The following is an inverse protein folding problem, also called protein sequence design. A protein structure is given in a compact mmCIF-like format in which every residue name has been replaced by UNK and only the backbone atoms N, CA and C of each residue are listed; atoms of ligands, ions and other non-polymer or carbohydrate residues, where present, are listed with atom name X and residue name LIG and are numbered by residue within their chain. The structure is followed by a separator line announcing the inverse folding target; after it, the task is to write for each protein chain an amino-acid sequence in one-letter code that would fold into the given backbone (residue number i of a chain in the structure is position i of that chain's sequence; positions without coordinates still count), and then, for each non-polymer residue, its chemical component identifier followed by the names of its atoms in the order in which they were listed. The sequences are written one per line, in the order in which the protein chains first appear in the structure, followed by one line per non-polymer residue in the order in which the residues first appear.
data_IF_829455396191
#
_entry.id   IF_829455396191
#
_cell.length_a   1.000
_cell.length_b   1.000
_cell.length_c   1.000
_cell.angle_alpha   90.00
_cell.angle_beta   90.00
_cell.angle_gamma   90.00
#
_symmetry.space_group_name_H-M   'P 1'
#
loop_
_entity.id
_entity.type
_entity.pdbx_description
1 polymer ?
#
# COMPACT_ATOMS: atom_id res chain seq x y z
N UNK A 1 109.90 -36.03 -32.94
CA UNK A 1 110.39 -37.58 -33.78
C UNK A 1 108.57 -37.32 -33.55
N UNK A 2 107.93 -38.57 -34.86
CA UNK A 2 106.84 -39.47 -35.01
C UNK A 2 105.34 -39.58 -34.12
N UNK A 3 103.92 -39.17 -33.88
CA UNK A 3 103.32 -39.16 -35.11
C UNK A 3 102.72 -40.61 -34.66
N UNK A 4 101.52 -41.24 -34.62
CA UNK A 4 100.32 -42.01 -35.23
C UNK A 4 98.97 -41.57 -33.82
N UNK A 5 97.85 -41.41 -34.23
CA UNK A 5 97.18 -41.49 -35.51
C UNK A 5 95.74 -40.84 -35.32
N UNK A 6 95.51 -40.40 -36.70
CA UNK A 6 93.89 -39.47 -37.80
C UNK A 6 92.85 -40.45 -36.94
N UNK A 7 91.74 -40.80 -37.44
CA UNK A 7 90.76 -39.23 -37.51
C UNK A 7 89.29 -39.34 -37.75
N UNK A 8 88.89 -38.00 -37.46
CA UNK A 8 87.43 -37.33 -38.74
C UNK A 8 86.14 -38.04 -38.06
N UNK A 9 85.01 -37.57 -38.25
CA UNK A 9 84.41 -36.70 -38.95
C UNK A 9 83.05 -36.34 -38.44
N UNK A 10 82.26 -35.00 -38.36
CA UNK A 10 81.01 -34.55 -38.15
C UNK A 10 80.02 -35.45 -39.30
N UNK A 11 78.82 -35.35 -38.95
CA UNK A 11 78.04 -33.83 -39.45
C UNK A 11 76.83 -33.97 -38.63
N UNK A 12 76.61 -32.48 -38.61
CA UNK A 12 75.12 -31.79 -38.10
C UNK A 12 73.76 -32.12 -39.03
N UNK A 13 72.89 -31.29 -38.32
CA UNK A 13 70.98 -31.22 -38.92
C UNK A 13 69.91 -32.61 -38.72
N UNK A 14 69.19 -31.92 -38.02
CA UNK A 14 67.95 -31.91 -38.68
C UNK A 14 66.89 -31.88 -37.41
N UNK A 15 66.42 -30.59 -37.36
CA UNK A 15 64.92 -30.50 -37.76
C UNK A 15 63.63 -30.85 -36.76
N UNK A 16 62.81 -29.76 -35.93
CA UNK A 16 61.73 -29.88 -35.17
C UNK A 16 61.13 -30.77 -34.73
N UNK A 17 60.67 -31.12 -33.80
CA UNK A 17 59.44 -31.59 -33.52
C UNK A 17 59.26 -31.91 -32.30
N UNK A 18 58.76 -30.21 -31.26
CA UNK A 18 58.15 -30.70 -30.12
C UNK A 18 56.77 -31.73 -30.61
N UNK A 19 55.93 -32.01 -29.30
CA UNK A 19 54.80 -32.20 -29.47
C UNK A 19 54.94 -34.40 -29.53
N UNK A 20 53.99 -34.57 -27.89
CA UNK A 20 53.24 -35.96 -28.09
C UNK A 20 53.97 -36.92 -27.71
N UNK A 21 54.42 -37.42 -26.50
CA UNK A 21 53.71 -38.92 -26.00
C UNK A 21 54.32 -39.21 -24.92
N UNK A 22 53.41 -38.43 -23.62
CA UNK A 22 53.41 -39.21 -22.36
C UNK A 22 52.51 -38.65 -21.68
N UNK A 23 51.50 -39.75 -22.27
CA UNK A 23 49.81 -39.81 -21.30
C UNK A 23 49.80 -41.10 -21.19
N UNK A 24 48.97 -41.22 -19.74
CA UNK A 24 48.21 -42.40 -18.64
C UNK A 24 49.19 -43.24 -18.12
N UNK A 25 49.51 -42.63 -16.91
CA UNK A 25 48.63 -43.11 -15.73
C UNK A 25 49.48 -42.17 -14.25
N UNK A 26 48.46 -41.37 -14.15
CA UNK A 26 48.48 -40.75 -12.56
C UNK A 26 46.83 -40.70 -11.88
N UNK A 27 46.54 -41.57 -11.45
CA UNK A 27 45.51 -41.76 -10.20
C UNK A 27 44.54 -40.21 -10.85
N UNK A 28 43.88 -40.03 -11.60
CA UNK A 28 43.33 -38.38 -11.54
C UNK A 28 42.45 -38.63 -9.81
N UNK A 29 43.40 -37.08 -9.23
CA UNK A 29 42.54 -36.57 -8.19
C UNK A 29 41.71 -36.33 -7.66
N UNK A 30 40.51 -36.76 -7.77
CA UNK A 30 39.10 -36.56 -8.22
C UNK A 30 38.54 -35.65 -7.48
N UNK A 31 38.97 -34.12 -7.99
CA UNK A 31 38.21 -32.90 -7.28
C UNK A 31 36.97 -33.09 -7.60
N UNK A 32 36.01 -33.68 -6.65
CA UNK A 32 34.37 -33.47 -6.98
C UNK A 32 34.21 -32.19 -6.37
N UNK A 33 34.71 -31.19 -7.56
CA UNK A 33 33.59 -29.88 -7.06
C UNK A 33 32.54 -30.18 -6.96
N UNK A 34 31.70 -30.03 -6.00
CA UNK A 34 30.56 -30.02 -5.37
C UNK A 34 30.19 -28.67 -5.84
N UNK A 35 29.91 -28.73 -7.01
CA UNK A 35 28.88 -27.21 -7.46
C UNK A 35 27.50 -27.30 -6.53
N UNK A 36 27.20 -26.35 -6.07
CA UNK A 36 25.78 -26.32 -5.11
C UNK A 36 26.29 -26.88 -3.74
N UNK A 37 27.12 -26.19 -3.06
CA UNK A 37 26.96 -25.46 -1.60
C UNK A 37 26.09 -24.49 -2.06
N UNK A 38 25.22 -24.31 -1.84
CA UNK A 38 23.92 -23.14 -1.68
C UNK A 38 24.52 -22.90 -1.05
N UNK A 39 25.04 -21.86 -0.38
CA UNK A 39 25.25 -20.75 0.00
C UNK A 39 24.59 -19.77 -0.88
N UNK A 40 23.47 -19.14 0.01
CA UNK A 40 22.02 -18.18 -1.33
C UNK A 40 22.98 -17.26 -0.62
N UNK A 41 23.23 -16.08 -2.09
CA UNK A 41 23.67 -15.02 -1.81
C UNK A 41 23.28 -14.26 -0.81
N UNK A 42 23.94 -13.50 -0.07
CA UNK A 42 23.30 -13.00 1.40
C UNK A 42 22.26 -11.77 1.04
N UNK A 43 20.81 -12.14 1.10
CA UNK A 43 19.87 -11.18 0.62
C UNK A 43 19.88 -10.07 1.01
N UNK A 44 20.47 -8.84 0.51
CA UNK A 44 20.52 -7.97 0.84
C UNK A 44 19.32 -7.12 0.89
N UNK A 45 18.91 -6.38 1.62
CA UNK A 45 17.74 -5.83 1.67
C UNK A 45 18.00 -4.20 1.23
N UNK A 46 16.70 -3.92 0.36
CA UNK A 46 16.60 -2.22 0.87
C UNK A 46 15.69 -1.42 1.93
N UNK A 47 16.11 -0.62 2.17
CA UNK A 47 15.73 -0.03 3.36
C UNK A 47 15.66 1.38 3.17
N UNK A 48 14.23 2.54 4.03
CA UNK A 48 14.40 3.36 3.97
C UNK A 48 14.89 4.28 5.24
N UNK A 49 15.64 5.08 4.93
CA UNK A 49 17.06 5.92 5.08
C UNK A 49 16.86 7.27 5.60
N UNK A 50 15.48 7.04 5.72
CA UNK A 50 15.00 8.72 6.21
C UNK A 50 14.52 8.68 7.68
N UNK A 51 13.67 7.84 8.17
CA UNK A 51 13.38 8.03 9.54
C UNK A 51 14.85 8.01 10.63
N UNK A 52 14.58 8.85 11.61
CA UNK A 52 15.36 8.57 12.58
C UNK A 52 15.55 7.58 13.35
N UNK A 53 14.76 6.72 13.78
CA UNK A 53 14.12 5.87 15.26
C UNK A 53 13.62 4.75 14.10
N UNK A 54 12.91 4.07 13.34
CA UNK A 54 12.38 3.46 13.03
C UNK A 54 12.91 3.52 11.53
N UNK A 55 13.27 2.16 10.62
CA UNK A 55 13.48 1.63 9.54
C UNK A 55 12.52 0.49 9.16
N UNK A 56 12.06 0.35 7.53
CA UNK A 56 11.19 -0.49 6.96
C UNK A 56 12.10 -1.31 6.23
N UNK A 57 12.55 -1.96 5.81
CA UNK A 57 13.07 -3.17 4.87
C UNK A 57 11.84 -3.33 3.69
N UNK A 58 12.37 -3.94 2.03
CA UNK A 58 11.81 -4.33 1.38
C UNK A 58 11.13 -5.66 1.22
N UNK A 59 11.45 -6.01 2.28
CA UNK A 59 11.23 -7.38 2.87
C UNK A 59 9.68 -7.04 3.65
N UNK A 60 9.41 -5.69 4.23
CA UNK A 60 8.78 -5.69 5.19
C UNK A 60 8.59 -5.62 6.45
N UNK A 61 9.67 -5.89 7.30
CA UNK A 61 9.52 -5.59 8.31
C UNK A 61 10.25 -4.19 9.05
N UNK A 62 9.75 -3.31 9.66
CA UNK A 62 10.00 -2.47 10.60
C UNK A 62 10.62 -2.77 12.10
N UNK A 63 11.95 -1.66 12.39
CA UNK A 63 13.10 -2.48 13.43
C UNK A 63 13.17 -1.17 13.41
N UNK A 64 14.19 -0.80 15.15
CA UNK A 64 14.42 0.36 15.16
C UNK A 64 15.80 0.33 14.13
N UNK A 65 16.53 1.45 14.04
CA UNK A 65 17.48 2.19 13.39
C UNK A 65 18.72 1.65 13.84
N UNK A 66 18.63 0.81 15.00
CA UNK A 66 19.76 0.72 15.82
C UNK A 66 19.94 -1.06 15.69
N UNK A 67 18.74 -1.57 15.03
CA UNK A 67 19.22 -2.76 15.09
C UNK A 67 18.61 -3.50 13.37
N UNK A 68 19.35 -2.45 12.61
CA UNK A 68 19.39 -3.41 11.69
C UNK A 68 20.71 -3.86 11.00
N UNK A 69 20.44 -4.95 10.06
CA UNK A 69 22.00 -5.94 10.27
C UNK A 69 22.71 -4.55 9.16
N UNK A 70 23.98 -4.33 9.47
CA UNK A 70 24.98 -3.64 9.29
C UNK A 70 25.15 -3.85 7.45
N UNK A 71 25.43 -5.45 7.61
CA UNK A 71 25.93 -6.36 6.26
C UNK A 71 24.95 -6.38 5.27
N UNK A 72 23.36 -6.86 5.43
CA UNK A 72 22.68 -7.18 4.86
C UNK A 72 21.57 -6.03 4.43
N UNK A 73 21.79 -4.78 5.57
CA UNK A 73 20.98 -4.12 6.00
C UNK A 73 19.02 -4.29 5.98
N UNK A 74 18.94 -5.72 6.28
CA UNK A 74 17.67 -5.58 6.37
C UNK A 74 17.13 -5.34 8.15
N UNK A 75 16.16 -5.26 8.37
CA UNK A 75 15.71 -5.70 9.93
C UNK A 75 15.73 -6.95 10.06
N UNK A 76 15.94 -7.56 11.51
CA UNK A 76 15.41 -8.22 12.08
C UNK A 76 14.42 -9.31 11.92
N UNK A 77 13.92 -10.53 11.75
CA UNK A 77 12.46 -10.98 11.06
C UNK A 77 12.29 -11.19 12.49
N UNK A 78 12.02 -10.49 13.23
CA UNK A 78 11.51 -10.75 14.41
C UNK A 78 10.08 -9.44 14.72
N UNK A 79 8.80 -10.07 14.13
CA UNK A 79 7.98 -8.85 14.39
C UNK A 79 6.73 -9.34 13.63
N UNK A 80 5.32 -8.79 13.11
CA UNK A 80 4.73 -8.74 12.50
C UNK A 80 5.28 -8.40 10.94
N UNK A 81 5.29 -8.57 9.81
CA UNK A 81 5.71 -8.42 8.42
C UNK A 81 4.50 -7.65 8.27
N UNK A 82 4.85 -6.50 7.14
CA UNK A 82 3.98 -5.38 6.68
C UNK A 82 2.91 -5.12 7.79
N UNK A 83 3.65 -4.55 9.04
CA UNK A 83 2.73 -3.96 10.05
C UNK A 83 2.31 -2.61 9.08
N UNK A 84 1.34 -2.74 10.41
CA UNK A 84 0.39 -1.05 10.29
C UNK A 84 -0.11 -0.50 11.33
N UNK A 85 0.87 -0.37 11.74
CA UNK A 85 0.95 -0.24 13.74
C UNK A 85 1.18 2.03 13.14
N UNK A 86 0.14 2.16 14.00
CA UNK A 86 -0.45 3.74 13.54
C UNK A 86 -0.97 4.40 12.18
N UNK A 87 -1.13 3.11 11.74
CA UNK A 87 -2.04 3.41 10.47
C UNK A 87 -4.08 3.13 10.35
N UNK A 88 -4.35 4.12 10.02
CA UNK A 88 -5.88 4.13 9.87
C UNK A 88 -6.14 3.70 8.46
N UNK A 89 -6.42 2.63 8.43
CA UNK A 89 -6.64 1.54 7.57
C UNK A 89 -7.60 2.34 6.12
N UNK A 90 -8.89 2.66 6.84
CA UNK A 90 -10.07 3.29 5.85
C UNK A 90 -9.19 4.57 5.21
N UNK A 91 -8.34 5.19 5.88
CA UNK A 91 -7.55 6.45 4.97
C UNK A 91 -6.45 6.30 4.10
N UNK A 92 -5.77 4.59 4.79
CA UNK A 92 -4.53 4.60 4.57
C UNK A 92 -3.80 5.37 4.38
N UNK A 93 -3.64 5.90 4.98
CA UNK A 93 -2.47 7.09 5.95
C UNK A 93 -2.22 6.62 7.72
N UNK A 94 -1.11 6.99 8.00
CA UNK A 94 -0.52 6.69 8.95
C UNK A 94 0.38 7.82 9.44
N UNK A 95 0.45 7.94 10.83
CA UNK A 95 1.39 8.71 11.41
C UNK A 95 2.84 8.86 11.33
N UNK A 96 3.59 7.78 10.93
CA UNK A 96 4.87 6.97 10.89
C UNK A 96 4.85 6.46 9.20
N UNK A 97 5.87 7.22 8.98
CA UNK A 97 6.54 7.11 7.14
C UNK A 97 7.02 5.73 6.92
N UNK A 98 7.39 4.98 8.16
CA UNK A 98 8.03 3.80 8.26
C UNK A 98 7.14 2.73 8.42
N UNK A 99 6.01 2.74 8.87
CA UNK A 99 4.12 1.52 9.36
C UNK A 99 4.03 2.28 7.81
N UNK A 100 4.05 3.34 7.16
CA UNK A 100 2.98 3.51 6.22
C UNK A 100 3.37 2.63 5.08
N UNK A 101 5.27 2.95 4.72
CA UNK A 101 5.91 2.02 3.36
C UNK A 101 5.57 0.46 4.02
N UNK A 102 6.09 -0.30 5.33
CA UNK A 102 5.50 -1.33 5.58
C UNK A 102 4.27 -2.26 5.35
N UNK A 103 3.56 -0.98 5.82
CA UNK A 103 1.68 -1.35 5.84
C UNK A 103 1.32 -1.70 3.86
N UNK A 104 1.92 -0.43 3.08
CA UNK A 104 2.21 -0.46 1.64
C UNK A 104 2.57 -1.68 0.97
N UNK A 105 3.28 -2.26 1.32
CA UNK A 105 3.86 -3.52 0.81
C UNK A 105 2.87 -4.18 1.07
N UNK A 106 2.21 -4.55 1.99
CA UNK A 106 1.19 -5.78 1.82
C UNK A 106 0.51 -5.60 0.66
N UNK A 107 0.36 -7.18 0.01
CA UNK A 107 -0.43 -7.14 -0.84
C UNK A 107 -1.65 -7.76 -0.80
N UNK A 108 -2.06 -7.67 0.05
CA UNK A 108 -3.78 -7.27 0.69
C UNK A 108 -4.06 -6.21 0.44
N UNK A 109 -3.44 -4.97 0.10
CA UNK A 109 -3.27 -3.19 0.39
C UNK A 109 -3.11 -2.56 -1.20
N UNK A 110 -1.58 -3.53 -1.75
CA UNK A 110 -1.00 -3.05 -2.93
C UNK A 110 -1.20 -3.92 -4.10
N UNK A 111 -1.66 -4.27 -5.03
CA UNK A 111 -1.08 -5.17 -6.03
C UNK A 111 -0.12 -5.17 -6.79
N UNK A 112 0.77 -5.53 -6.89
CA UNK A 112 2.17 -5.15 -8.15
C UNK A 112 1.63 -4.31 -9.65
N UNK A 113 0.37 -5.45 -10.27
CA UNK A 113 0.08 -5.11 -11.18
C UNK A 113 -1.05 -3.62 -11.79
N UNK A 114 -1.15 -3.25 -10.56
CA UNK A 114 -2.00 -1.72 -10.30
C UNK A 114 -0.95 -0.91 -10.19
N UNK A 115 0.15 -0.83 -9.44
CA UNK A 115 1.66 -0.45 -9.24
C UNK A 115 2.45 0.58 -10.36
N UNK A 116 3.15 -0.98 -10.90
CA UNK A 116 3.75 -0.97 -12.08
C UNK A 116 3.52 -0.24 -12.97
N UNK A 117 2.40 -0.11 -13.43
CA UNK A 117 1.88 0.79 -14.39
C UNK A 117 1.54 2.15 -14.30
N UNK A 118 1.78 2.73 -12.56
CA UNK A 118 1.35 4.00 -12.50
C UNK A 118 3.22 5.17 -12.57
N UNK A 119 2.19 6.11 -13.13
CA UNK A 119 3.88 6.95 -13.06
C UNK A 119 3.95 7.41 -11.80
N UNK A 120 5.22 7.96 -11.50
CA UNK A 120 5.69 8.72 -10.71
C UNK A 120 4.69 9.99 -10.45
N UNK A 121 4.26 10.33 -9.43
CA UNK A 121 3.83 11.49 -9.62
C UNK A 121 4.77 12.96 -9.40
N UNK A 122 4.67 13.72 -10.32
CA UNK A 122 5.76 14.65 -11.15
C UNK A 122 7.20 14.37 -11.04
N UNK A 123 7.78 15.34 -12.71
CA UNK A 123 7.76 15.54 -13.64
C UNK A 123 6.64 14.64 -14.81
N UNK A 124 6.00 15.34 -15.49
CA UNK A 124 5.88 14.64 -17.14
C UNK A 124 6.70 13.55 -17.54
N UNK A 125 8.20 13.81 -17.31
CA UNK A 125 9.13 12.67 -17.85
C UNK A 125 9.28 12.14 -16.63
N UNK A 126 9.06 11.71 -15.41
CA UNK A 126 9.22 10.81 -14.68
C UNK A 126 8.28 9.14 -15.17
N UNK A 127 9.57 8.37 -15.12
CA UNK A 127 9.40 6.83 -15.48
C UNK A 127 8.32 6.34 -14.60
N UNK A 128 8.45 4.65 -14.77
CA UNK A 128 7.56 4.19 -13.67
C UNK A 128 8.20 3.70 -12.63
N UNK A 129 7.33 3.32 -11.59
CA UNK A 129 8.05 2.60 -10.22
C UNK A 129 8.80 1.35 -10.83
N UNK A 130 10.28 1.08 -10.09
CA UNK A 130 10.87 -0.34 -10.22
C UNK A 130 10.04 -1.86 -9.25
N UNK A 131 9.51 -1.54 -9.04
CA UNK A 131 9.50 -1.99 -7.69
C UNK A 131 7.93 -1.62 -6.69
N UNK A 132 7.08 -2.65 -5.61
CA UNK A 132 6.06 -2.16 -5.17
C UNK A 132 6.92 -1.41 -4.08
N UNK A 133 8.16 -1.79 -3.19
CA UNK A 133 8.82 -0.91 -2.49
C UNK A 133 8.98 0.47 -3.15
N UNK A 134 9.29 0.89 -4.09
CA UNK A 134 10.14 2.26 -4.44
C UNK A 134 8.62 2.90 -4.57
N UNK A 135 7.56 2.47 -5.13
CA UNK A 135 6.23 2.92 -4.87
C UNK A 135 5.65 3.23 -3.18
N UNK A 136 6.08 2.73 -2.83
CA UNK A 136 5.40 2.93 -1.43
C UNK A 136 6.07 3.59 -0.50
N UNK A 137 7.81 3.82 -0.52
CA UNK A 137 8.73 4.43 -0.22
C UNK A 137 8.36 6.24 -1.01
N UNK A 138 7.83 6.28 -1.81
CA UNK A 138 7.56 7.85 -2.65
C UNK A 138 6.19 8.27 -2.36
N UNK A 139 5.21 7.27 -2.15
CA UNK A 139 3.68 7.52 -1.97
C UNK A 139 3.75 8.18 -0.75
N UNK A 140 4.04 7.06 0.86
CA UNK A 140 4.25 7.17 1.60
C UNK A 140 4.80 8.97 2.11
N UNK A 141 5.72 9.44 1.53
CA UNK A 141 6.60 10.64 1.54
C UNK A 141 5.10 11.64 1.57
N UNK A 142 5.37 13.19 2.65
CA UNK A 142 4.19 14.23 2.84
C UNK A 142 3.99 14.30 1.14
N UNK A 143 2.20 14.46 1.27
CA UNK A 143 2.25 15.00 0.06
C UNK A 143 1.14 16.59 0.25
N UNK A 144 1.42 17.39 -0.63
CA UNK A 144 0.91 18.76 -0.74
C UNK A 144 -0.58 18.51 -0.16
N UNK A 145 -1.28 17.59 -0.70
CA UNK A 145 -2.54 17.19 -0.15
C UNK A 145 -2.48 16.83 1.16
N UNK A 146 -1.83 16.65 1.93
CA UNK A 146 -2.05 16.30 3.59
C UNK A 146 -1.66 17.65 4.31
N UNK A 147 -1.06 18.91 3.39
CA UNK A 147 -0.54 20.14 4.59
C UNK A 147 -1.90 20.97 4.00
N UNK A 148 -2.25 21.89 5.38
CA UNK A 148 -2.91 22.78 5.69
C UNK A 148 -2.21 24.16 5.56
N UNK A 149 -2.66 25.30 5.07
CA UNK A 149 -2.30 26.77 4.69
C UNK A 149 -0.28 26.38 4.58
N UNK A 150 -0.12 25.57 3.86
CA UNK A 150 1.37 25.42 3.30
C UNK A 150 2.55 24.89 3.78
N UNK A 151 2.08 25.06 5.19
CA UNK A 151 3.19 24.34 6.86
C UNK A 151 2.46 23.58 7.45
N UNK A 152 1.26 23.37 7.89
CA UNK A 152 0.26 22.98 8.88
C UNK A 152 0.22 21.51 8.34
N UNK A 153 0.48 20.24 8.89
CA UNK A 153 -0.57 19.26 8.22
C UNK A 153 -2.01 19.31 8.72
N UNK A 154 -2.80 18.35 8.11
CA UNK A 154 -4.21 18.31 8.13
C UNK A 154 -4.41 17.40 8.96
N UNK A 155 -3.82 17.01 9.35
CA UNK A 155 -3.87 15.10 10.46
C UNK A 155 -2.51 15.27 10.73
N UNK A 156 -2.65 14.43 11.92
CA UNK A 156 -1.26 13.96 12.65
C UNK A 156 -0.70 12.26 11.60
N UNK A 157 -2.14 11.98 10.53
CA UNK A 157 -1.74 10.77 9.95
C UNK A 157 -1.29 11.29 8.91
N UNK A 158 -0.77 11.53 8.07
CA UNK A 158 -0.05 12.49 6.88
C UNK A 158 0.89 11.62 6.05
N UNK A 159 1.43 10.67 6.09
CA UNK A 159 1.97 9.70 5.65
C UNK A 159 1.16 8.75 4.83
N UNK A 160 0.59 8.45 3.35
CA UNK A 160 -0.71 8.16 3.25
C UNK A 160 0.06 7.55 1.82
N UNK A 161 -0.38 5.98 1.58
CA UNK A 161 -0.54 5.45 0.20
C UNK A 161 -1.41 4.84 -0.89
N UNK A 162 -2.88 5.77 -0.61
CA UNK A 162 -3.53 5.13 -1.33
C UNK A 162 -3.44 5.61 -3.24
N UNK A 163 -3.89 4.22 -3.71
CA UNK A 163 -3.68 4.22 -4.74
C UNK A 163 -4.93 5.14 -5.56
N UNK A 164 -4.92 6.56 -5.58
CA UNK A 164 -5.35 7.34 -6.57
C UNK A 164 -5.87 6.65 -7.92
N UNK A 165 -6.74 5.57 -7.87
CA UNK A 165 -7.39 4.95 -9.53
C UNK A 165 -7.79 6.09 -10.71
N UNK A 166 -6.80 6.08 -11.32
CA UNK A 166 -7.08 7.03 -12.60
C UNK A 166 -8.60 7.31 -13.02
N UNK A 167 -9.62 8.22 -12.56
CA UNK A 167 -10.71 8.59 -13.21
C UNK A 167 -10.13 9.76 -13.73
N UNK A 168 -9.98 9.75 -14.85
CA UNK A 168 -9.73 10.89 -15.71
C UNK A 168 -11.05 12.05 -15.56
N UNK A 169 -10.82 13.38 -15.01
CA UNK A 169 -11.65 14.63 -15.03
C UNK A 169 -12.67 15.36 -13.92
N UNK A 170 -12.55 15.49 -12.68
CA UNK A 170 -13.26 16.42 -12.55
C UNK A 170 -12.31 16.55 -11.10
N UNK A 171 -11.97 17.87 -10.42
CA UNK A 171 -11.21 18.18 -8.70
C UNK A 171 -13.13 17.90 -8.24
N UNK A 172 -12.82 16.70 -7.43
CA UNK A 172 -13.49 16.82 -6.30
C UNK A 172 -12.90 15.88 -5.07
N UNK A 173 -12.57 16.56 -4.17
CA UNK A 173 -12.45 15.29 -2.89
C UNK A 173 -12.94 14.31 -2.89
N UNK A 174 -12.48 12.95 -2.96
CA UNK A 174 -13.37 11.66 -3.51
C UNK A 174 -12.82 10.76 -3.43
N UNK A 175 -12.53 10.18 -1.97
CA UNK A 175 -12.12 8.48 -1.75
C UNK A 175 -12.93 8.51 -0.54
N UNK A 176 -14.28 8.37 -0.35
CA UNK A 176 -15.07 7.71 0.38
C UNK A 176 -15.00 6.27 0.52
N UNK A 177 -15.08 5.54 1.35
CA UNK A 177 -15.13 4.56 2.07
C UNK A 177 -15.92 3.04 1.03
N UNK A 178 -14.69 2.15 0.59
CA UNK A 178 -15.09 0.99 -0.24
C UNK A 178 -16.83 0.68 -0.03
N UNK A 179 -17.23 1.21 -0.91
CA UNK A 179 -18.41 0.80 -1.34
C UNK A 179 -18.98 -0.39 -2.42
N UNK A 180 -17.66 -1.21 -2.81
CA UNK A 180 -17.80 -2.53 -3.54
C UNK A 180 -19.64 -3.13 -3.11
N UNK A 181 -19.72 -3.00 -4.38
CA UNK A 181 -21.20 -3.98 -4.37
C UNK A 181 -22.67 -3.44 -3.16
N UNK A 182 -22.25 -2.00 -2.99
CA UNK A 182 -23.76 -1.13 -2.28
C UNK A 182 -23.87 -0.13 -3.19
N UNK A 183 -25.30 -0.12 -3.66
CA UNK A 183 -26.03 0.94 -3.77
C UNK A 183 -26.58 1.81 -3.05
N UNK A 184 -26.40 3.03 -2.74
CA UNK A 184 -26.91 4.05 -2.03
C UNK A 184 -28.00 4.77 -2.48
N UNK A 185 -29.23 4.24 -1.57
CA UNK A 185 -30.61 5.03 -1.87
C UNK A 185 -30.96 5.71 -0.65
N UNK A 186 -31.37 7.32 -1.08
CA UNK A 186 -32.20 8.40 -0.30
C UNK A 186 -33.41 7.80 -0.36
N UNK A 187 -33.96 7.47 0.81
CA UNK A 187 -35.01 7.18 1.60
C UNK A 187 -35.95 8.47 1.69
N UNK A 188 -37.63 8.68 1.18
CA UNK A 188 -38.49 9.34 1.44
C UNK A 188 -38.70 9.79 3.12
N UNK A 189 -39.53 10.89 3.22
CA UNK A 189 -39.48 11.39 4.65
C UNK A 189 -40.35 10.14 5.09
N UNK A 190 -39.82 10.02 6.33
CA UNK A 190 -40.52 8.58 7.47
C UNK A 190 -40.20 7.45 6.72
N UNK A 191 -39.43 6.97 5.76
CA UNK A 191 -39.34 5.50 5.92
C UNK A 191 -37.81 4.77 6.27
N UNK A 192 -37.72 3.73 6.76
CA UNK A 192 -36.80 3.17 7.18
C UNK A 192 -35.75 2.84 6.03
N UNK A 193 -34.62 2.34 6.07
CA UNK A 193 -34.34 1.64 4.80
C UNK A 193 -34.24 0.23 4.69
N UNK A 194 -35.06 -0.71 5.52
CA UNK A 194 -35.60 -1.75 5.38
C UNK A 194 -36.20 -1.42 4.23
N UNK A 195 -37.52 -0.44 4.04
CA UNK A 195 -38.41 0.00 3.30
C UNK A 195 -37.86 0.42 1.85
N UNK A 196 -36.77 1.26 1.96
CA UNK A 196 -36.42 1.60 0.60
C UNK A 196 -35.56 0.71 -0.15
N UNK A 197 -34.57 -0.34 0.74
CA UNK A 197 -34.33 -1.05 -0.33
C UNK A 197 -34.85 -2.22 -1.08
N UNK A 198 -35.96 -2.74 0.05
CA UNK A 198 -37.34 -3.15 -0.74
C UNK A 198 -37.39 -2.97 -1.52
N UNK A 199 -38.85 -1.74 -2.01
CA UNK A 199 -38.95 -0.79 -2.90
C UNK A 199 -37.90 -1.10 -4.40
N UNK A 200 -36.22 -1.20 -4.00
CA UNK A 200 -35.59 -1.72 -5.35
C UNK A 200 -35.20 -3.36 -5.47
N UNK A 201 -36.16 -3.63 -4.42
CA UNK A 201 -35.82 -5.53 -5.20
C UNK A 201 -34.49 -5.78 -4.02
N UNK A 202 -33.80 -4.96 -3.13
CA UNK A 202 -32.64 -4.96 -2.83
C UNK A 202 -33.23 -5.16 -0.74
N UNK A 203 -32.08 -5.90 -0.35
CA UNK A 203 -32.28 -5.58 1.33
C UNK A 203 -30.81 -4.18 1.68
N UNK A 204 -31.09 -4.12 3.15
CA UNK A 204 -30.60 -3.04 3.64
C UNK A 204 -29.37 -3.85 4.23
N UNK A 205 -28.28 -3.44 4.10
CA UNK A 205 -26.86 -4.15 4.64
C UNK A 205 -26.42 -3.60 5.90
N UNK A 206 -26.78 -3.81 7.16
CA UNK A 206 -26.53 -2.65 8.65
C UNK A 206 -25.34 -2.10 8.73
N UNK A 207 -24.34 -3.63 8.51
CA UNK A 207 -22.55 -3.21 8.40
C UNK A 207 -22.26 -2.25 7.72
N UNK A 208 -23.07 -1.52 6.72
CA UNK A 208 -22.44 -0.43 6.06
C UNK A 208 -23.24 1.07 6.27
N UNK A 209 -24.25 0.72 7.57
CA UNK A 209 -24.55 1.98 8.09
C UNK A 209 -23.57 2.97 8.34
N UNK A 210 -22.67 2.39 9.44
CA UNK A 210 -21.29 2.83 10.05
C UNK A 210 -20.14 3.90 8.99
N UNK A 211 -20.35 3.35 7.64
CA UNK A 211 -19.61 3.65 6.50
C UNK A 211 -20.51 5.28 6.18
N UNK A 212 -21.71 4.83 6.02
CA UNK A 212 -22.64 6.23 5.58
C UNK A 212 -22.81 7.05 6.71
N UNK A 213 -22.69 6.65 8.13
CA UNK A 213 -22.66 7.50 9.10
C UNK A 213 -21.77 8.34 9.49
N UNK A 214 -21.31 9.21 8.43
CA UNK A 214 -20.29 9.97 8.23
C UNK A 214 -20.21 11.69 7.62
N UNK A 215 -20.31 12.72 8.68
CA UNK A 215 -20.98 13.90 7.65
C UNK A 215 -20.67 14.30 6.34
N UNK A 216 -19.48 13.30 5.76
CA UNK A 216 -18.39 13.93 5.07
C UNK A 216 -19.33 12.91 4.11
N UNK A 217 -19.78 12.07 3.90
CA UNK A 217 -20.59 11.04 3.32
C UNK A 217 -22.38 11.78 2.62
N UNK A 218 -22.67 12.08 4.16
CA UNK A 218 -24.18 12.75 4.21
C UNK A 218 -24.01 14.13 3.24
N UNK A 219 -23.05 14.60 3.40
CA UNK A 219 -22.78 15.64 2.22
C UNK A 219 -22.70 15.56 0.74
N UNK A 220 -22.48 14.73 0.49
CA UNK A 220 -21.85 13.83 -0.38
C UNK A 220 -23.40 13.86 -1.65
N UNK A 221 -24.33 13.08 -0.72
CA UNK A 221 -25.27 12.64 -1.18
C UNK A 221 -26.97 13.46 -0.71
N UNK A 222 -26.40 14.23 0.38
CA UNK A 222 -27.40 15.39 0.83
C UNK A 222 -27.05 16.42 0.85
N UNK A 223 -28.17 17.42 0.87
CA UNK A 223 -27.81 19.10 0.73
C UNK A 223 -28.04 19.61 2.26
N UNK A 224 -26.77 19.05 3.53
CA UNK A 224 -26.95 19.32 4.32
C UNK A 224 -26.85 21.29 4.75
N UNK A 225 -27.68 22.00 4.39
CA UNK A 225 -27.73 23.27 4.47
C UNK A 225 -27.29 24.25 5.68
N UNK A 226 -27.72 23.13 6.49
CA UNK A 226 -27.66 23.65 8.07
C UNK A 226 -26.45 22.65 8.86
N UNK A 227 -25.83 22.48 8.53
CA UNK A 227 -24.64 21.65 8.68
C UNK A 227 -24.73 19.92 9.16
N UNK A 228 -23.84 19.70 10.17
CA UNK A 228 -24.20 18.42 10.87
C UNK A 228 -24.62 18.13 12.15
N UNK A 229 -24.78 17.51 12.70
CA UNK A 229 -24.91 17.56 13.98
C UNK A 229 -25.07 16.05 14.53
N UNK A 230 -24.67 15.80 15.80
CA UNK A 230 -24.44 14.00 16.31
C UNK A 230 -26.05 14.52 16.58
N UNK A 231 -26.22 12.99 16.98
CA UNK A 231 -27.95 12.87 17.36
C UNK A 231 -28.01 11.36 17.91
N UNK A 232 -29.11 11.07 18.64
CA UNK A 232 -29.10 9.68 19.13
C UNK A 232 -30.66 9.15 18.31
N UNK A 233 -31.06 9.49 17.66
CA UNK A 233 -31.97 9.27 17.28
C UNK A 233 -31.82 7.71 16.57
N UNK A 234 -32.84 6.77 16.03
CA UNK A 234 -32.94 5.67 15.10
C UNK A 234 -32.77 5.94 13.48
N UNK A 235 -32.79 6.95 13.03
CA UNK A 235 -33.41 7.29 11.58
C UNK A 235 -31.70 8.14 11.25
N UNK A 236 -30.92 7.72 12.11
CA UNK A 236 -29.27 7.82 11.51
C UNK A 236 -28.75 6.84 10.79
N UNK A 237 -28.21 7.49 10.04
CA UNK A 237 -27.68 8.81 8.97
C UNK A 237 -29.06 9.18 8.28
N UNK A 238 -29.57 10.67 8.40
CA UNK A 238 -30.34 11.13 7.77
C UNK A 238 -30.54 12.43 7.81
N UNK A 239 -30.45 13.26 6.78
CA UNK A 239 -31.28 14.63 6.36
C UNK A 239 -32.78 15.28 6.98
N UNK A 240 -32.75 16.37 8.04
CA UNK A 240 -34.06 16.52 8.55
C UNK A 240 -34.16 17.58 6.74
N UNK A 241 -35.37 17.04 6.84
CA UNK A 241 -36.39 18.08 5.68
C UNK A 241 -36.61 19.25 6.06
N UNK A 242 -36.83 19.95 4.74
CA UNK A 242 -36.07 21.76 5.17
C UNK A 242 -37.68 22.13 5.73
N UNK A 243 -38.55 21.05 4.99
CA UNK A 243 -40.52 21.47 5.65
C UNK A 243 -40.35 21.44 6.89
N UNK A 244 -39.61 20.65 7.75
CA UNK A 244 -39.01 20.78 9.47
C UNK A 244 -39.91 21.72 10.31
N UNK A 245 -40.10 21.75 11.59
CA UNK A 245 -40.35 22.63 12.60
C UNK A 245 -38.79 23.12 12.79
N UNK A 246 -38.78 24.74 13.33
CA UNK A 246 -37.52 24.87 13.40
C UNK A 246 -36.43 24.68 14.35
N UNK A 247 -36.81 24.15 15.74
CA UNK A 247 -36.90 23.54 16.42
C UNK A 247 -35.82 22.23 16.61
N UNK A 248 -35.90 21.58 15.18
CA UNK A 248 -35.47 20.00 14.56
C UNK A 248 -34.41 20.87 13.59
N UNK A 249 -33.92 22.01 13.09
CA UNK A 249 -32.59 21.96 12.10
C UNK A 249 -33.13 22.28 10.47
N UNK A 250 -33.98 22.56 9.99
CA UNK A 250 -34.45 22.18 9.14
C UNK A 250 -33.29 22.16 8.10
N UNK A 251 -33.35 21.34 7.35
CA UNK A 251 -31.48 21.28 6.24
C UNK A 251 -30.52 20.44 6.76
N UNK A 252 -30.60 20.46 7.73
CA UNK A 252 -29.27 19.59 8.96
C UNK A 252 -29.28 18.11 8.38
N UNK A 253 -28.04 17.60 8.72
CA UNK A 253 -27.71 16.49 8.29
C UNK A 253 -27.47 15.57 9.97
N UNK A 254 -27.59 14.69 10.07
CA UNK A 254 -27.64 13.50 11.64
C UNK A 254 -27.39 12.69 11.53
N UNK A 255 -25.97 12.72 12.49
CA UNK A 255 -25.03 11.41 12.07
C UNK A 255 -25.37 10.75 13.54
N UNK A 256 -24.90 9.54 14.24
CA UNK A 256 -24.93 9.31 15.02
C UNK A 256 -23.21 8.65 15.99
N UNK A 257 -23.11 9.07 16.76
CA UNK A 257 -21.95 9.11 17.63
C UNK A 257 -21.28 7.44 17.96
N UNK A 258 -22.31 7.03 18.69
CA UNK A 258 -21.91 5.14 18.74
C UNK A 258 -22.98 4.46 17.79
N UNK A 259 -21.66 4.01 16.96
CA UNK A 259 -22.05 3.12 15.44
C UNK A 259 -22.77 1.68 15.79
N UNK A 260 -22.68 1.20 17.02
CA UNK A 260 -23.32 -0.10 17.26
C UNK A 260 -25.16 -0.05 17.47
N UNK A 261 -25.48 1.18 17.46
CA UNK A 261 -27.13 1.68 17.54
C UNK A 261 -27.30 1.83 16.40
N UNK A 262 -26.73 1.87 15.02
CA UNK A 262 -27.84 1.96 13.86
C UNK A 262 -28.26 0.68 13.49
N UNK A 263 -29.39 1.31 12.73
CA UNK A 263 -30.77 0.38 12.40
C UNK A 263 -30.85 0.59 10.74
N UNK A 264 -31.53 -0.43 10.16
CA UNK A 264 -32.03 -0.44 9.24
C UNK A 264 -33.93 -0.07 9.53
N UNK A 265 -33.85 -0.49 10.23
CA UNK A 265 -35.58 -0.32 10.39
C UNK A 265 -36.03 1.18 11.06
N UNK A 266 -35.26 2.22 11.51
CA UNK A 266 -35.67 2.88 12.23
C UNK A 266 -35.82 4.23 11.24
N UNK A 267 -36.94 5.06 11.79
CA UNK A 267 -37.60 5.93 10.38
C UNK A 267 -37.90 7.37 11.70
N UNK A 268 -37.99 8.52 10.86
CA UNK A 268 -38.39 9.74 11.71
C UNK A 268 -39.70 10.15 10.82
N UNK A 269 -40.74 11.20 11.24
CA UNK A 269 -41.46 12.26 10.02
C UNK A 269 -41.12 13.10 9.17
N UNK A 270 -39.81 13.85 10.05
CA UNK A 270 -38.95 14.61 9.29
C UNK A 270 -37.44 14.71 9.17
N UNK A 271 -37.54 13.74 8.41
CA UNK A 271 -36.29 13.10 8.62
C UNK A 271 -36.07 11.81 6.76
N UNK A 272 -35.19 12.25 6.19
CA UNK A 272 -34.95 11.31 4.94
C UNK A 272 -33.56 10.91 5.23
N UNK A 273 -33.87 9.14 4.80
CA UNK A 273 -32.65 8.47 5.90
C UNK A 273 -31.41 8.22 4.72
N UNK A 274 -30.07 8.06 4.51
CA UNK A 274 -29.11 7.92 3.71
C UNK A 274 -28.73 6.14 3.96
N UNK A 275 -29.31 5.36 2.78
CA UNK A 275 -28.92 3.82 2.85
C UNK A 275 -28.40 2.80 2.40
N UNK A 276 -28.15 2.00 2.44
CA UNK A 276 -26.55 1.12 1.98
C UNK A 276 -27.77 -0.01 1.65
N UNK A 277 -28.17 -0.44 0.11
CA UNK A 277 -29.11 -1.04 -0.35
C UNK A 277 -28.05 -2.31 -0.94
N UNK A 278 -28.42 -3.38 -0.78
CA UNK A 278 -27.75 -4.59 -2.04
C UNK A 278 -28.35 -5.59 -2.15
#
# INVERSE_FOLDING_TARGET
MANAGFPLLLPTRIVCAAFFAFCACFPGLVAGIRKDIGLAAPTMCRSTVQGRHLISDDNGYVCSSLSIDPWSRCCPRTGSRFSCQGCKLDLQCCDSYEYCVSCCLNPLRTKDADVLKLKVAKPVTSGTYRNVFDFCMGRCRHSSASVVHENAYASDFHHCFLLQQNSLGSADFGSGPRLDGINISIGRRGESCSSVCRAKGQSCVPSRLSVLNKCEILQRYMRCKSGCFSSLGQDQPAQVVDEAPSNLNPGACLYMQMDERLTCDGSHQHTRRLCPCA
#
